data_IF_540727636723
#
_entry.id   IF_540727636723
#
_cell.length_a   1.000
_cell.length_b   1.000
_cell.length_c   1.000
_cell.angle_alpha   90.00
_cell.angle_beta   90.00
_cell.angle_gamma   90.00
#
_symmetry.space_group_name_H-M   'P 1'
#
loop_
_entity.id
_entity.type
_entity.pdbx_description
1 polymer ?
#
# COMPACT_ATOMS: atom_id res chain seq x y z
N UNK A 1 -6.68 -6.49 -2.20
CA UNK A 1 -5.51 -6.43 -3.25
C UNK A 1 -5.06 -5.46 -4.32
N UNK A 2 -3.49 -5.34 -3.65
CA UNK A 2 -3.30 -4.35 -4.47
C UNK A 2 -2.30 -4.50 -5.35
N UNK A 3 -1.28 -4.15 -5.81
CA UNK A 3 -0.08 -4.88 -7.29
C UNK A 3 0.85 -3.09 -6.92
N UNK A 4 1.51 -3.18 -6.80
CA UNK A 4 2.65 -2.28 -6.54
C UNK A 4 4.03 -2.63 -7.50
N UNK A 5 4.60 -2.11 -8.07
CA UNK A 5 6.09 -1.86 -9.14
C UNK A 5 7.18 -1.75 -7.88
N UNK A 6 8.64 -2.09 -8.57
CA UNK A 6 9.73 -2.00 -7.52
C UNK A 6 10.30 -0.94 -7.16
N UNK A 7 9.88 0.71 -7.41
CA UNK A 7 10.00 1.51 -7.02
C UNK A 7 8.85 1.97 -5.90
N UNK A 8 8.29 0.73 -5.62
CA UNK A 8 6.84 1.10 -4.67
C UNK A 8 5.63 1.60 -4.95
N UNK A 9 5.13 2.18 -6.06
CA UNK A 9 4.39 2.76 -6.63
C UNK A 9 3.16 2.05 -7.25
N UNK A 10 1.74 2.27 -6.51
CA UNK A 10 0.44 1.61 -6.90
C UNK A 10 0.34 1.40 -7.99
N UNK A 11 0.15 0.25 -8.43
CA UNK A 11 0.00 -0.27 -10.44
C UNK A 11 -1.65 -0.22 -10.35
N UNK A 12 -1.89 -0.87 -8.86
CA UNK A 12 -3.78 -0.98 -9.15
C UNK A 12 -4.03 -1.25 -7.79
N UNK A 13 -5.40 -0.91 -7.03
CA UNK A 13 -6.00 -1.19 -5.97
C UNK A 13 -7.57 -1.71 -5.85
N UNK A 14 -7.97 -2.97 -5.46
CA UNK A 14 -8.80 -3.22 -4.97
C UNK A 14 -9.93 -2.34 -4.79
N UNK A 15 -11.08 -2.59 -5.57
CA UNK A 15 -12.31 -1.34 -5.62
C UNK A 15 -12.45 -1.08 -3.64
N UNK A 16 -12.72 -2.17 -2.95
CA UNK A 16 -13.14 -2.14 -1.53
C UNK A 16 -11.75 -1.28 -0.75
N UNK A 17 -10.89 -1.23 -1.13
CA UNK A 17 -9.61 -0.08 -0.80
C UNK A 17 -10.06 1.37 -1.05
N UNK A 18 -10.14 1.23 -1.91
CA UNK A 18 -10.80 2.65 -2.74
C UNK A 18 -11.82 3.27 -1.94
N UNK A 19 -12.99 2.09 -1.68
CA UNK A 19 -14.27 3.32 -0.70
C UNK A 19 -13.91 3.18 0.45
N UNK A 20 -13.03 2.25 0.99
CA UNK A 20 -12.13 2.77 2.40
C UNK A 20 -11.63 3.82 2.63
N UNK A 21 -10.91 4.33 1.96
CA UNK A 21 -10.10 5.20 1.12
C UNK A 21 -10.50 6.94 0.96
N UNK A 22 -12.06 6.77 0.22
CA UNK A 22 -12.60 7.57 -0.28
C UNK A 22 -11.54 7.98 -1.99
N UNK A 23 -11.09 7.09 -2.29
CA UNK A 23 -10.16 7.48 -3.22
C UNK A 23 -10.73 6.73 -5.15
N UNK A 24 -10.33 7.18 -6.30
CA UNK A 24 -10.39 6.52 -6.79
C UNK A 24 -9.22 5.91 -7.51
N UNK A 25 -9.08 4.79 -8.43
CA UNK A 25 -7.87 4.14 -9.14
C UNK A 25 -6.79 5.03 -9.58
N UNK A 26 -7.26 6.10 -10.18
CA UNK A 26 -6.73 7.70 -10.80
C UNK A 26 -5.77 8.52 -9.76
N UNK A 27 -6.18 8.59 -8.44
CA UNK A 27 -5.95 9.53 -7.55
C UNK A 27 -4.53 8.48 -6.90
N UNK A 28 -5.00 7.07 -6.78
CA UNK A 28 -3.96 6.15 -6.28
C UNK A 28 -2.78 5.80 -6.95
N UNK A 29 -2.84 5.69 -8.28
CA UNK A 29 -2.05 5.24 -9.45
C UNK A 29 -0.89 6.01 -9.38
N UNK A 30 0.33 5.93 -9.32
CA UNK A 30 1.76 6.22 -9.83
C UNK A 30 2.07 6.70 -8.13
N UNK A 31 1.28 6.79 -6.80
CA UNK A 31 1.57 7.32 -5.65
C UNK A 31 2.48 6.04 -5.16
N UNK A 32 3.19 6.40 -3.74
CA UNK A 32 4.18 5.57 -3.06
C UNK A 32 2.68 5.00 -2.39
N UNK A 33 3.24 3.62 -2.32
CA UNK A 33 2.50 2.55 -1.17
C UNK A 33 2.42 3.31 0.16
N UNK A 34 3.21 3.18 0.53
CA UNK A 34 3.62 4.13 2.14
C UNK A 34 2.69 5.18 2.59
N UNK A 35 2.70 5.89 1.17
CA UNK A 35 1.45 7.66 1.61
C UNK A 35 0.15 7.43 1.46
N UNK A 36 -0.04 6.42 0.58
CA UNK A 36 -1.44 5.96 -0.25
C UNK A 36 -1.96 5.26 0.74
N UNK A 37 -1.79 4.16 0.90
CA UNK A 37 -1.90 3.12 2.36
C UNK A 37 -1.54 3.46 3.80
N UNK A 38 -0.23 3.74 3.97
CA UNK A 38 -0.14 3.97 5.51
C UNK A 38 -0.01 5.73 5.88
N UNK A 39 -0.36 6.50 5.25
CA UNK A 39 0.04 7.78 5.80
C UNK A 39 1.61 8.58 5.58
N UNK A 40 2.70 7.44 5.42
CA UNK A 40 3.46 7.73 5.61
C UNK A 40 4.75 8.36 4.75
N UNK A 41 5.33 9.02 5.51
CA UNK A 41 6.52 10.08 3.85
C UNK A 41 7.29 8.60 3.49
N UNK A 42 8.04 7.35 4.45
CA UNK A 42 8.65 6.50 4.03
C UNK A 42 8.33 5.30 4.29
N UNK A 43 9.11 3.85 3.58
CA UNK A 43 9.15 2.62 3.49
C UNK A 43 8.57 2.19 5.42
N UNK A 44 7.59 1.67 5.20
CA UNK A 44 7.24 0.59 6.58
C UNK A 44 8.73 0.17 6.92
N UNK A 45 8.91 0.45 8.58
CA UNK A 45 9.90 -0.48 9.10
C UNK A 45 9.60 -1.74 9.22
N UNK A 46 8.48 -2.50 8.86
CA UNK A 46 8.15 -3.95 8.47
C UNK A 46 7.51 -4.27 7.11
N UNK A 47 8.33 -4.33 5.98
CA UNK A 47 7.91 -3.73 4.32
C UNK A 47 7.74 -5.44 4.44
N UNK A 48 6.80 -6.14 3.99
CA UNK A 48 6.55 -7.51 2.94
C UNK A 48 7.53 -6.91 1.66
N UNK A 49 6.77 -5.69 1.09
CA UNK A 49 7.68 -5.64 -0.18
C UNK A 49 9.19 -5.56 -0.25
N UNK A 50 9.56 -5.01 0.65
CA UNK A 50 11.05 -4.99 0.47
C UNK A 50 12.06 -6.30 0.81
N UNK A 51 11.75 -6.83 1.38
CA UNK A 51 11.74 -8.08 1.82
C UNK A 51 11.46 -9.20 0.57
N UNK A 52 10.31 -9.33 -0.21
CA UNK A 52 10.54 -9.84 -1.17
C UNK A 52 11.23 -9.30 -2.67
N UNK A 53 11.19 -7.92 -2.78
CA UNK A 53 12.42 -7.35 -3.49
C UNK A 53 14.06 -7.68 -3.35
N UNK A 54 14.22 -7.74 -2.05
CA UNK A 54 15.44 -7.95 -1.47
C UNK A 54 15.88 -9.40 -1.11
N UNK A 55 14.59 -10.36 -0.89
CA UNK A 55 15.24 -11.72 -1.46
C UNK A 55 14.70 -12.98 -2.15
N UNK A 56 14.02 -12.08 -3.35
CA UNK A 56 12.80 -12.89 -4.50
C UNK A 56 12.16 -14.03 -3.66
N UNK A 57 11.98 -14.14 -2.36
CA UNK A 57 10.55 -14.93 -1.74
C UNK A 57 9.59 -14.05 -1.81
N UNK A 58 8.48 -15.07 -1.35
CA UNK A 58 7.27 -14.55 -1.23
C UNK A 58 6.76 -14.24 0.66
N UNK A 59 6.63 -12.61 1.06
CA UNK A 59 6.69 -12.61 2.48
C UNK A 59 5.09 -11.97 2.56
N UNK A 60 4.92 -12.29 3.50
CA UNK A 60 3.78 -11.65 3.89
C UNK A 60 3.12 -11.30 5.79
N UNK A 61 2.75 -10.49 5.44
CA UNK A 61 2.49 -9.68 7.43
C UNK A 61 1.02 -8.71 7.59
N UNK A 62 0.83 -9.00 8.40
CA UNK A 62 -0.65 -8.55 8.90
C UNK A 62 -0.14 -7.25 8.95
N UNK A 63 -0.92 -5.72 8.60
CA UNK A 63 -0.73 -4.57 8.49
C UNK A 63 -2.88 -4.28 9.06
N UNK A 64 -2.45 -2.64 9.92
CA UNK A 64 -3.77 -2.14 10.47
C UNK A 64 -3.44 -1.73 8.93
N UNK A 65 -4.67 -0.88 8.67
CA UNK A 65 -4.76 0.29 7.25
C UNK A 65 -5.57 1.21 8.31
N UNK A 66 -4.94 2.61 8.24
CA UNK A 66 -5.26 3.44 8.97
C UNK A 66 -6.24 4.35 8.11
N UNK A 67 -7.68 4.41 8.54
CA UNK A 67 -8.63 4.53 7.87
C UNK A 67 -8.87 5.86 8.05
N UNK A 68 -9.39 7.16 6.73
CA UNK A 68 -9.63 8.38 7.16
C UNK A 68 -11.06 8.81 8.15
N UNK A 69 -11.38 7.77 8.74
CA UNK A 69 -12.49 7.83 9.58
C UNK A 69 -12.17 7.72 10.61
N UNK A 70 -11.04 7.28 11.27
CA UNK A 70 -10.57 6.86 13.02
C UNK A 70 -11.09 5.36 13.04
N UNK A 71 -12.15 4.93 12.37
CA UNK A 71 -12.01 3.59 12.85
C UNK A 71 -10.97 2.42 12.52
N UNK A 72 -10.61 1.80 13.36
CA UNK A 72 -9.22 0.99 13.50
C UNK A 72 -9.83 -0.65 13.08
#
# INVERSE_FOLDING_TARGET
MHVIDRDYKVLLTNKKLLELKNVTQEDIRGKFCYEAYQGKNELCEQCAAKEVFETGKPHSLIKTLPLPDGRK
#
